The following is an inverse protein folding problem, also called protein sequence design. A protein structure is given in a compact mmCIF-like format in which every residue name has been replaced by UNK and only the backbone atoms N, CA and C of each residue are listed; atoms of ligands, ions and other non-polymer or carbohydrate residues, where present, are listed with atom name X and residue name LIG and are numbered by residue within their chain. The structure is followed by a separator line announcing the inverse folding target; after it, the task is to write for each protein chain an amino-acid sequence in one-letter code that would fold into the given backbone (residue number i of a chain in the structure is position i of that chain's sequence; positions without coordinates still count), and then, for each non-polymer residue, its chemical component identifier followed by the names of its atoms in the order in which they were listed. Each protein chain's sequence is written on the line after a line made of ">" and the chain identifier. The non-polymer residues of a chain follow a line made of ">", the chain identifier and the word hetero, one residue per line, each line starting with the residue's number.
data_IF_037951295855
#
_entry.id   IF_037951295855
#
_cell.length_a   1.000
_cell.length_b   1.000
_cell.length_c   1.000
_cell.angle_alpha   90.00
_cell.angle_beta   90.00
_cell.angle_gamma   90.00
#
_symmetry.space_group_name_H-M   'P 1'
#
loop_
_entity.id
_entity.type
_entity.pdbx_description
1 polymer ?
#
# COMPACT_ATOMS: atom_id res chain seq x y z
N UNK A 1 -69.40 -39.09 12.70
CA UNK A 1 -68.12 -38.67 11.77
C UNK A 1 -67.70 -36.86 11.36
N UNK A 2 -68.95 -36.92 10.64
CA UNK A 2 -69.38 -35.73 9.98
C UNK A 2 -69.16 -34.24 10.51
N UNK A 3 -69.74 -34.18 11.49
CA UNK A 3 -69.67 -32.87 13.21
C UNK A 3 -67.86 -33.23 13.37
N UNK A 4 -67.60 -33.83 13.51
CA UNK A 4 -66.46 -33.73 14.31
C UNK A 4 -65.57 -33.09 12.74
N UNK A 5 -65.07 -33.34 11.78
CA UNK A 5 -64.97 -33.16 10.99
C UNK A 5 -65.04 -31.55 10.75
N UNK A 6 -66.29 -30.70 10.66
CA UNK A 6 -66.78 -29.80 10.75
C UNK A 6 -66.09 -29.02 11.74
N UNK A 7 -66.31 -29.27 12.86
CA UNK A 7 -65.68 -28.54 13.97
C UNK A 7 -64.06 -28.54 14.02
N UNK A 8 -63.56 -29.30 13.60
CA UNK A 8 -62.00 -29.26 13.16
C UNK A 8 -61.78 -28.40 12.00
N UNK A 9 -62.17 -28.27 11.07
CA UNK A 9 -62.42 -26.99 9.81
C UNK A 9 -62.33 -25.77 10.84
N UNK A 10 -63.97 -25.64 11.05
CA UNK A 10 -64.26 -24.35 12.01
C UNK A 10 -62.62 -23.89 12.45
N UNK A 11 -62.47 -24.74 13.58
CA UNK A 11 -60.86 -24.61 14.44
C UNK A 11 -59.75 -23.90 14.12
N UNK A 12 -59.63 -24.70 12.61
CA UNK A 12 -58.65 -24.41 11.96
C UNK A 12 -58.62 -23.30 11.07
N UNK A 13 -59.67 -22.94 10.55
CA UNK A 13 -60.46 -21.88 9.98
C UNK A 13 -59.80 -20.45 11.60
N UNK A 14 -60.40 -20.42 12.49
CA UNK A 14 -60.67 -19.41 13.46
C UNK A 14 -58.64 -19.70 13.86
N UNK A 15 -58.44 -20.35 13.89
CA UNK A 15 -56.36 -20.48 14.35
C UNK A 15 -55.85 -19.93 13.37
N UNK A 16 -56.19 -19.71 11.88
CA UNK A 16 -55.45 -19.33 10.79
C UNK A 16 -56.07 -17.70 11.09
N UNK A 17 -56.95 -17.31 11.01
CA UNK A 17 -57.38 -15.83 11.24
C UNK A 17 -56.36 -15.14 12.58
N UNK A 18 -56.21 -15.98 13.51
CA UNK A 18 -55.69 -15.40 14.61
C UNK A 18 -54.35 -15.17 14.20
N UNK A 19 -53.40 -16.17 13.69
CA UNK A 19 -52.38 -15.76 13.76
C UNK A 19 -52.31 -14.88 12.12
N UNK A 20 -53.05 -14.60 11.13
CA UNK A 20 -53.12 -13.55 10.43
C UNK A 20 -53.28 -12.28 11.06
N UNK A 21 -54.30 -12.26 12.01
CA UNK A 21 -54.12 -10.85 12.46
C UNK A 21 -52.60 -10.67 13.28
N UNK A 22 -52.40 -11.37 13.97
CA UNK A 22 -51.28 -11.46 15.16
C UNK A 22 -49.81 -10.87 14.06
N UNK A 23 -49.69 -11.66 13.09
CA UNK A 23 -48.64 -11.22 12.02
C UNK A 23 -48.89 -9.76 11.35
N UNK A 24 -50.28 -9.21 10.76
CA UNK A 24 -50.35 -7.89 10.56
C UNK A 24 -50.20 -6.74 11.63
N UNK A 25 -50.90 -7.41 12.88
CA UNK A 25 -49.96 -6.15 13.65
C UNK A 25 -48.62 -6.81 13.91
N UNK A 26 -47.98 -7.60 14.66
CA UNK A 26 -46.23 -7.48 14.64
C UNK A 26 -45.79 -6.83 12.97
N UNK A 27 -46.26 -7.17 12.11
CA UNK A 27 -45.56 -6.37 10.21
C UNK A 27 -45.58 -5.28 10.67
N UNK A 28 -46.84 -4.53 10.95
CA UNK A 28 -47.40 -3.23 10.68
C UNK A 28 -46.22 -2.11 11.93
N UNK A 29 -46.59 -2.58 13.10
CA UNK A 29 -45.99 -1.84 14.43
C UNK A 29 -44.50 -2.16 14.06
N UNK A 30 -44.12 -3.44 14.65
CA UNK A 30 -42.67 -3.69 14.69
C UNK A 30 -41.67 -3.18 13.43
N UNK A 31 -42.33 -3.51 12.08
CA UNK A 31 -41.57 -3.88 10.92
C UNK A 31 -41.55 -2.29 10.04
N UNK A 32 -42.68 -2.05 9.68
CA UNK A 32 -43.29 -0.89 8.52
C UNK A 32 -42.94 0.73 9.07
N UNK A 33 -43.77 0.37 10.50
CA UNK A 33 -43.41 1.84 11.37
C UNK A 33 -42.25 2.28 11.58
N UNK A 34 -41.12 1.66 12.07
CA UNK A 34 -40.28 2.12 12.45
C UNK A 34 -39.20 2.16 11.10
N UNK A 35 -39.51 1.44 9.70
CA UNK A 35 -38.99 1.53 8.64
C UNK A 35 -39.18 3.25 8.11
N UNK A 36 -40.87 3.19 8.47
CA UNK A 36 -41.25 4.55 7.91
C UNK A 36 -40.15 5.74 8.45
N UNK A 37 -40.06 5.67 9.73
CA UNK A 37 -39.58 6.23 10.56
C UNK A 37 -38.39 6.79 10.21
N UNK A 38 -37.29 5.19 10.34
CA UNK A 38 -35.68 5.76 9.69
C UNK A 38 -35.68 6.64 7.90
N UNK A 39 -37.00 5.99 6.89
CA UNK A 39 -36.72 6.90 5.95
C UNK A 39 -37.10 8.27 6.12
N UNK A 40 -38.34 8.68 6.91
CA UNK A 40 -38.59 9.73 6.91
C UNK A 40 -37.65 10.95 8.04
N UNK A 41 -36.85 10.10 8.96
CA UNK A 41 -35.72 10.90 9.25
C UNK A 41 -34.70 10.80 8.70
N UNK A 42 -34.11 10.04 7.41
CA UNK A 42 -33.22 10.10 5.97
C UNK A 42 -33.49 11.11 5.71
N UNK A 43 -34.67 11.32 5.33
CA UNK A 43 -35.21 12.61 4.10
C UNK A 43 -35.47 13.86 5.05
N UNK A 44 -35.47 13.85 5.80
CA UNK A 44 -35.59 14.90 6.48
C UNK A 44 -34.14 15.53 6.74
N UNK A 45 -32.74 14.63 7.41
CA UNK A 45 -32.05 14.81 7.30
C UNK A 45 -31.16 15.22 5.91
N UNK A 46 -31.52 14.64 4.73
CA UNK A 46 -30.71 15.04 3.40
C UNK A 46 -31.66 16.89 2.81
N UNK A 47 -33.17 17.03 3.36
CA UNK A 47 -33.53 18.43 3.06
C UNK A 47 -33.07 19.23 4.23
N UNK A 48 -32.18 18.99 5.42
CA UNK A 48 -31.77 19.96 5.90
C UNK A 48 -30.33 20.57 5.45
N UNK A 49 -29.65 19.58 4.79
CA UNK A 49 -28.29 20.12 3.86
C UNK A 49 -28.57 20.80 3.06
N UNK A 50 -27.88 22.18 3.29
CA UNK A 50 -28.31 23.15 2.51
C UNK A 50 -27.37 22.64 1.20
N UNK A 51 -27.90 22.76 0.21
CA UNK A 51 -27.72 22.89 -1.27
C UNK A 51 -26.14 22.51 -1.76
N UNK A 52 -26.09 24.23 -0.97
CA UNK A 52 -24.59 24.73 -1.64
C UNK A 52 -23.49 23.89 -0.76
N UNK A 53 -23.95 23.00 0.27
CA UNK A 53 -22.61 21.92 1.09
C UNK A 53 -22.65 20.86 0.11
N UNK A 54 -23.83 20.57 -0.65
CA UNK A 54 -23.19 19.36 -1.48
C UNK A 54 -22.63 20.06 -3.07
N UNK A 55 -23.18 21.10 -3.08
CA UNK A 55 -22.08 21.04 -4.23
C UNK A 55 -20.29 21.52 -3.98
N UNK A 56 -20.57 22.30 -3.10
CA UNK A 56 -19.42 22.68 -2.17
C UNK A 56 -18.33 21.36 -1.96
N UNK A 57 -18.81 20.21 -1.81
CA UNK A 57 -18.40 18.91 -1.24
C UNK A 57 -17.57 18.18 -2.62
N UNK A 58 -19.04 18.23 -3.58
CA UNK A 58 -18.67 18.00 -4.71
C UNK A 58 -17.84 18.64 -6.02
N UNK A 59 -17.27 19.99 -5.79
CA UNK A 59 -16.48 20.85 -6.52
C UNK A 59 -15.02 20.40 -5.71
N UNK A 60 -14.63 20.70 -4.33
CA UNK A 60 -13.94 20.26 -3.29
C UNK A 60 -13.34 18.51 -4.02
N UNK A 61 -14.27 18.01 -4.03
CA UNK A 61 -13.37 16.47 -4.48
C UNK A 61 -13.32 16.44 -5.82
N UNK A 62 -14.06 17.18 -6.48
CA UNK A 62 -13.43 17.12 -8.15
C UNK A 62 -12.27 17.27 -8.25
N UNK A 63 -11.75 18.91 -7.50
CA UNK A 63 -10.33 19.87 -7.24
C UNK A 63 -9.82 19.06 -6.57
N UNK A 64 -9.73 17.90 -5.78
CA UNK A 64 -9.12 17.17 -5.18
C UNK A 64 -7.95 16.07 -5.97
N UNK A 65 -9.04 15.55 -6.98
CA UNK A 65 -9.17 14.53 -7.92
C UNK A 65 -8.03 15.20 -9.45
N UNK A 66 -8.81 16.56 -9.82
CA UNK A 66 -8.21 16.81 -10.46
C UNK A 66 -6.38 17.56 -10.35
N UNK A 67 -6.52 17.83 -9.06
CA UNK A 67 -4.82 18.25 -8.50
C UNK A 67 -4.02 16.88 -8.90
N UNK A 68 -4.44 16.03 -7.81
CA UNK A 68 -3.77 14.17 -7.51
C UNK A 68 -3.66 14.29 -8.89
N UNK A 69 -4.50 14.40 -10.35
CA UNK A 69 -4.38 13.64 -11.89
C UNK A 69 -3.39 14.72 -12.28
N UNK A 70 -2.80 16.07 -12.10
CA UNK A 70 -2.03 16.36 -12.55
C UNK A 70 -0.65 16.58 -11.80
N UNK A 71 -0.73 16.10 -10.63
CA UNK A 71 0.63 15.56 -10.16
C UNK A 71 0.53 13.97 -10.36
N UNK A 72 -0.08 13.33 -10.53
CA UNK A 72 0.15 11.88 -11.00
C UNK A 72 0.46 12.06 -12.97
N UNK A 73 -0.14 12.68 -13.25
CA UNK A 73 0.84 13.07 -15.25
C UNK A 73 1.89 13.71 -14.70
N UNK A 74 2.33 14.30 -13.96
CA UNK A 74 3.53 14.86 -14.59
C UNK A 74 4.80 13.55 -14.01
N UNK A 75 4.48 12.55 -12.98
CA UNK A 75 5.01 11.22 -12.88
C UNK A 75 4.96 10.67 -14.20
N UNK A 76 3.96 10.25 -14.82
CA UNK A 76 3.84 9.30 -16.36
C UNK A 76 4.40 9.90 -17.28
N UNK A 77 4.48 11.27 -17.64
CA UNK A 77 4.57 12.05 -18.62
C UNK A 77 6.09 12.03 -18.86
N UNK A 78 6.78 12.10 -17.30
CA UNK A 78 8.03 12.08 -17.42
C UNK A 78 9.02 10.69 -17.60
N UNK A 79 7.92 9.60 -17.30
CA UNK A 79 8.04 8.08 -17.24
C UNK A 79 8.27 7.82 -19.03
N UNK A 80 7.01 8.28 -19.93
CA UNK A 80 7.03 8.02 -21.09
C UNK A 80 8.49 8.67 -22.18
N UNK A 81 8.60 10.30 -21.70
CA UNK A 81 9.47 11.12 -22.78
C UNK A 81 10.87 10.36 -22.15
N UNK A 82 11.08 9.48 -21.04
CA UNK A 82 12.55 8.72 -20.16
C UNK A 82 12.29 7.81 -20.90
N UNK A 83 11.52 6.71 -21.47
CA UNK A 83 11.43 5.57 -22.39
C UNK A 83 11.79 6.00 -23.72
N UNK A 84 11.93 6.97 -24.13
CA UNK A 84 12.57 7.44 -25.15
C UNK A 84 14.07 7.83 -25.07
N UNK A 85 14.66 8.07 -24.13
CA UNK A 85 15.91 8.14 -24.19
C UNK A 85 16.88 7.21 -24.58
N UNK A 86 18.33 7.42 -24.35
CA UNK A 86 19.53 6.56 -24.98
C UNK A 86 19.38 5.40 -23.63
N UNK A 87 19.06 4.07 -24.66
CA UNK A 87 18.81 2.84 -24.14
C UNK A 87 20.48 2.45 -23.30
N UNK A 88 21.12 2.44 -22.32
CA UNK A 88 21.98 1.78 -22.37
C UNK A 88 22.50 1.46 -20.86
N UNK A 89 23.28 0.41 -20.60
CA UNK A 89 23.15 -0.15 -18.82
C UNK A 89 23.84 1.01 -18.38
N UNK A 90 25.27 1.95 -18.71
CA UNK A 90 25.27 3.25 -18.41
C UNK A 90 24.32 4.05 -17.81
N UNK A 91 23.80 4.57 -18.67
CA UNK A 91 22.36 5.33 -17.89
C UNK A 91 21.72 4.41 -17.40
N UNK A 92 21.07 3.15 -17.50
CA UNK A 92 20.28 2.67 -15.90
C UNK A 92 20.57 3.02 -14.90
N UNK A 93 22.36 2.73 -14.80
CA UNK A 93 23.02 3.00 -13.78
C UNK A 93 23.08 4.62 -13.17
N UNK A 94 23.53 5.14 -13.81
CA UNK A 94 23.78 6.93 -14.09
C UNK A 94 21.81 6.87 -12.95
N UNK A 95 20.49 6.68 -13.74
CA UNK A 95 19.27 6.83 -13.68
C UNK A 95 19.27 6.54 -11.57
N UNK A 96 19.52 5.22 -11.54
CA UNK A 96 19.78 4.86 -10.00
C UNK A 96 20.13 5.40 -9.26
N UNK A 97 21.29 5.83 -9.34
CA UNK A 97 22.12 7.06 -8.42
C UNK A 97 21.41 8.07 -8.11
N UNK A 98 20.75 8.55 -9.61
CA UNK A 98 20.13 9.98 -9.08
C UNK A 98 18.83 9.58 -8.51
N UNK A 99 18.31 8.32 -8.81
CA UNK A 99 16.83 8.15 -7.53
C UNK A 99 17.30 7.86 -6.32
N UNK A 100 18.45 7.30 -6.17
CA UNK A 100 18.99 7.00 -4.68
C UNK A 100 19.04 8.22 -3.85
N UNK A 101 19.27 9.37 -4.53
CA UNK A 101 19.60 10.53 -3.54
C UNK A 101 18.07 11.08 -3.45
N UNK A 102 17.10 10.83 -4.02
CA UNK A 102 15.76 10.75 -3.77
C UNK A 102 14.74 10.30 -2.70
N UNK A 103 14.62 9.32 -3.07
CA UNK A 103 13.93 7.59 -2.85
C UNK A 103 14.68 6.92 -1.85
N UNK A 104 14.17 6.11 -0.42
CA UNK A 104 14.98 5.32 0.39
C UNK A 104 14.44 3.71 0.00
N UNK A 105 13.31 3.59 -1.28
CA UNK A 105 13.57 2.42 -1.67
C UNK A 105 14.63 1.93 -2.90
N UNK A 106 14.87 3.58 -3.73
CA UNK A 106 16.16 3.92 -4.72
C UNK A 106 17.52 3.32 -3.89
N UNK A 107 17.62 3.99 -2.94
CA UNK A 107 18.88 3.77 -1.79
C UNK A 107 18.91 2.17 -1.96
N UNK A 108 18.34 1.77 -1.11
CA UNK A 108 17.73 -0.24 -0.79
C UNK A 108 18.35 -0.65 -1.92
N UNK A 109 17.87 -0.15 -3.34
CA UNK A 109 18.15 -0.97 -4.64
C UNK A 109 19.23 -1.14 -4.97
N UNK A 110 19.80 0.18 -5.32
CA UNK A 110 21.19 0.62 -5.03
C UNK A 110 22.11 -0.16 -3.80
N UNK A 111 21.97 -0.36 -3.11
CA UNK A 111 22.78 -1.11 -2.38
C UNK A 111 22.88 -2.59 -2.29
N UNK A 112 21.49 -2.88 -2.48
CA UNK A 112 21.26 -4.56 -3.33
C UNK A 112 22.50 -4.83 -4.53
N UNK A 113 22.08 -3.96 -5.53
CA UNK A 113 22.57 -4.16 -7.02
C UNK A 113 24.44 -3.75 -6.32
N UNK A 114 24.63 -3.33 -5.83
CA UNK A 114 26.23 -3.04 -5.63
C UNK A 114 26.85 -4.20 -4.60
N UNK A 115 25.88 -4.64 -3.58
CA UNK A 115 26.40 -5.96 -3.19
C UNK A 115 26.28 -6.95 -3.84
N UNK A 116 25.59 -7.30 -4.76
CA UNK A 116 25.49 -8.07 -5.91
C UNK A 116 26.62 -8.58 -6.56
N UNK A 117 27.02 -7.04 -7.33
CA UNK A 117 28.19 -6.91 -8.21
C UNK A 117 29.09 -7.26 -7.27
N UNK A 118 29.61 -6.88 -6.12
CA UNK A 118 30.60 -7.22 -5.31
C UNK A 118 30.47 -8.72 -5.10
N UNK A 119 29.65 -9.18 -4.36
CA UNK A 119 29.66 -10.64 -4.44
C UNK A 119 29.67 -11.88 -5.43
N UNK A 120 29.34 -11.21 -7.03
CA UNK A 120 29.99 -11.71 -8.32
C UNK A 120 31.28 -11.66 -8.42
N UNK A 121 32.03 -10.27 -7.90
CA UNK A 121 33.40 -10.19 -8.45
C UNK A 121 34.24 -10.98 -7.39
N UNK A 122 33.74 -11.29 -5.92
CA UNK A 122 34.26 -12.00 -5.22
C UNK A 122 34.12 -13.65 -5.21
N UNK A 123 33.13 -14.12 -5.60
CA UNK A 123 33.02 -15.18 -6.26
C UNK A 123 33.75 -15.51 -7.66
N UNK A 124 34.25 -14.83 -8.82
CA UNK A 124 34.82 -15.10 -9.48
C UNK A 124 36.38 -15.04 -8.94
N UNK A 125 36.68 -13.82 -8.43
CA UNK A 125 38.39 -13.96 -8.06
C UNK A 125 38.73 -15.20 -6.93
N UNK A 126 38.29 -15.19 -6.00
CA UNK A 126 38.36 -16.24 -5.14
C UNK A 126 37.89 -17.88 -5.46
N UNK A 127 37.32 -18.00 -6.82
CA UNK A 127 36.51 -18.94 -7.07
C UNK A 127 35.87 -19.85 -6.09
N UNK A 128 35.31 -19.36 -5.13
CA UNK A 128 34.27 -19.32 -4.50
C UNK A 128 32.39 -19.56 -4.90
N UNK A 129 31.55 -20.28 -4.31
CA UNK A 129 30.19 -20.06 -4.66
C UNK A 129 29.53 -18.71 -4.68
N UNK A 130 28.93 -18.17 -5.20
CA UNK A 130 27.95 -16.72 -4.67
C UNK A 130 27.34 -16.42 -3.53
N UNK A 131 26.85 -17.94 -3.01
CA UNK A 131 26.60 -17.94 -2.03
C UNK A 131 27.52 -17.68 -0.22
N UNK A 132 28.71 -18.41 -0.45
CA UNK A 132 29.45 -17.88 0.45
C UNK A 132 30.44 -16.32 0.16
N UNK A 133 30.09 -16.42 -1.08
CA UNK A 133 30.46 -14.54 -1.06
C UNK A 133 30.01 -13.47 -0.66
N UNK A 134 28.31 -13.98 -1.29
CA UNK A 134 27.66 -12.97 0.17
C UNK A 134 27.60 -13.19 1.66
N UNK A 135 27.83 -14.51 1.29
CA UNK A 135 27.91 -14.64 3.21
C UNK A 135 29.15 -13.95 3.69
N UNK A 136 30.11 -14.22 2.95
CA UNK A 136 31.45 -13.20 3.83
C UNK A 136 31.65 -11.43 3.49
N UNK A 137 30.36 -11.22 2.59
CA UNK A 137 30.23 -9.75 2.49
C UNK A 137 29.08 -9.64 3.79
N UNK A 138 27.88 -10.28 4.42
CA UNK A 138 27.14 -10.46 5.31
C UNK A 138 28.16 -10.29 6.20
N UNK A 139 29.12 -10.78 6.70
CA UNK A 139 30.05 -11.07 7.97
C UNK A 139 30.95 -10.02 8.49
N UNK A 140 31.25 -8.83 6.90
CA UNK A 140 32.06 -7.99 7.03
C UNK A 140 33.58 -7.89 6.63
N UNK A 141 34.22 -9.16 6.25
CA UNK A 141 35.33 -9.79 6.24
C UNK A 141 36.05 -8.58 4.79
N UNK A 142 35.75 -7.56 4.58
CA UNK A 142 35.68 -6.38 3.54
C UNK A 142 36.54 -5.32 3.95
N UNK A 143 37.68 -5.07 3.68
CA UNK A 143 38.17 -3.85 3.64
C UNK A 143 37.68 -2.49 3.09
N UNK A 144 36.49 -2.13 4.13
CA UNK A 144 36.18 -0.76 3.83
C UNK A 144 34.99 -0.03 4.70
N UNK A 145 35.09 1.15 4.48
CA UNK A 145 34.72 1.96 5.98
C UNK A 145 33.59 1.42 6.46
N UNK A 146 33.32 1.10 7.65
CA UNK A 146 32.11 1.02 8.43
C UNK A 146 30.84 1.39 7.99
N UNK A 147 30.63 2.44 7.52
CA UNK A 147 29.79 2.82 7.27
C UNK A 147 28.68 2.49 5.77
N UNK A 148 29.91 1.89 4.51
CA UNK A 148 30.17 1.39 3.52
C UNK A 148 29.42 -0.26 3.78
N UNK A 149 29.71 -1.05 4.60
CA UNK A 149 29.98 -2.02 5.01
C UNK A 149 28.27 -2.60 5.74
N UNK A 150 28.32 -1.30 6.38
CA UNK A 150 26.59 -1.18 6.86
C UNK A 150 25.73 -1.16 5.62
N UNK A 151 25.59 0.03 4.69
CA UNK A 151 25.02 0.24 3.82
C UNK A 151 25.03 -0.95 2.95
N UNK A 152 26.10 -1.98 1.98
CA UNK A 152 26.06 -2.73 1.52
C UNK A 152 24.95 -4.34 2.29
N UNK A 153 25.66 -4.17 3.38
CA UNK A 153 24.64 -5.35 4.16
C UNK A 153 23.40 -5.25 4.28
N UNK A 154 22.57 -3.80 4.10
CA UNK A 154 20.93 -3.60 4.20
C UNK A 154 20.69 -3.38 2.74
N UNK A 155 21.55 -3.56 1.74
CA UNK A 155 21.42 -3.72 0.25
C UNK A 155 20.75 -5.64 0.29
N UNK A 156 21.58 -6.60 1.34
CA UNK A 156 21.22 -7.66 1.01
C UNK A 156 20.13 -8.15 1.98
N UNK A 157 19.76 -7.48 3.20
CA UNK A 157 18.40 -7.37 3.53
C UNK A 157 16.97 -7.54 2.94
N UNK A 158 16.55 -8.09 3.16
CA UNK A 158 15.25 -7.61 2.82
C UNK A 158 14.67 -6.06 3.03
N UNK A 159 13.93 -5.26 1.88
CA UNK A 159 13.47 -4.34 1.85
C UNK A 159 12.43 -3.72 3.60
N UNK A 160 13.12 -3.24 4.31
CA UNK A 160 12.00 -2.83 5.66
C UNK A 160 11.37 -1.11 5.68
N UNK A 161 10.46 -1.25 5.10
CA UNK A 161 9.79 -0.34 4.56
C UNK A 161 9.71 0.67 6.08
N UNK A 162 10.39 1.96 5.86
CA UNK A 162 10.20 3.25 7.26
C UNK A 162 8.61 3.31 7.57
N UNK A 163 7.83 2.13 7.87
CA UNK A 163 6.60 2.18 8.77
C UNK A 163 6.48 3.05 10.24
N UNK A 164 6.07 4.47 10.32
CA UNK A 164 6.20 5.18 11.78
C UNK A 164 5.77 6.71 11.04
N UNK A 165 4.72 6.71 11.24
CA UNK A 165 4.13 8.28 11.47
C UNK A 165 4.68 8.78 12.60
N UNK A 166 5.14 8.30 14.19
CA UNK A 166 5.59 8.90 14.99
C UNK A 166 6.85 8.46 15.84
N UNK A 167 7.71 7.43 14.65
CA UNK A 167 8.94 7.21 15.71
C UNK A 167 9.88 8.13 14.63
N UNK A 168 9.85 9.11 14.70
CA UNK A 168 11.33 10.16 14.42
C UNK A 168 12.04 10.66 15.20
N UNK A 169 12.52 9.72 16.05
CA UNK A 169 14.09 9.43 16.91
C UNK A 169 14.97 9.30 15.71
N UNK A 170 15.73 9.90 15.66
CA UNK A 170 17.18 10.09 14.73
C UNK A 170 18.07 9.00 14.63
N UNK A 171 16.78 7.93 14.60
CA UNK A 171 18.47 6.75 14.16
C UNK A 171 18.81 6.77 12.95
N UNK A 172 20.33 7.27 12.34
CA UNK A 172 20.88 7.20 11.17
C UNK A 172 20.34 5.70 10.58
N UNK A 173 19.90 5.83 9.31
CA UNK A 173 19.35 4.43 8.72
C UNK A 173 20.63 4.40 8.49
N UNK A 174 21.02 2.74 8.44
CA UNK A 174 22.29 1.99 7.43
C UNK A 174 22.88 2.72 5.86
N UNK A 175 21.02 2.90 5.66
CA UNK A 175 21.03 3.34 4.31
C UNK A 175 21.49 4.78 3.97
N UNK A 176 21.41 5.94 4.95
CA UNK A 176 21.97 7.02 4.84
C UNK A 176 23.47 7.32 4.37
N UNK A 177 23.86 6.39 4.34
CA UNK A 177 25.86 6.72 3.77
C UNK A 177 25.76 6.92 2.74
N UNK A 178 26.84 8.21 2.76
CA UNK A 178 27.40 9.17 1.47
C UNK A 178 27.60 8.02 0.20
N UNK A 179 26.37 8.48 -0.83
CA UNK A 179 26.68 7.78 -1.87
C UNK A 179 27.89 7.98 -2.62
N UNK A 180 28.73 9.07 -2.84
CA UNK A 180 30.36 9.47 -3.27
C UNK A 180 31.05 8.14 -2.39
N UNK A 181 31.15 8.15 -1.61
CA UNK A 181 32.34 7.40 -0.53
C UNK A 181 31.71 5.90 -0.79
N UNK A 182 30.72 5.32 -0.66
CA UNK A 182 30.34 3.97 -0.99
C UNK A 182 30.23 3.71 -2.47
N UNK A 183 30.40 4.15 -3.66
CA UNK A 183 31.06 3.89 -4.87
C UNK A 183 32.25 4.03 -5.19
N UNK A 184 33.01 5.16 -4.37
CA UNK A 184 34.49 5.03 -4.38
C UNK A 184 34.67 3.41 -3.63
N UNK A 185 34.28 3.11 -2.47
CA UNK A 185 35.07 2.15 -1.66
C UNK A 185 34.56 0.90 -2.91
N UNK A 186 33.45 0.88 -3.55
CA UNK A 186 33.34 -0.55 -4.02
C UNK A 186 34.25 -0.82 -5.14
N UNK A 187 34.63 0.69 -6.14
CA UNK A 187 35.00 1.16 -6.92
C UNK A 187 36.94 0.43 -6.74
N UNK A 188 37.34 0.42 -5.36
CA UNK A 188 39.08 -0.03 -5.02
C UNK A 188 38.81 -1.63 -4.57
N UNK A 189 37.79 -1.71 -4.41
CA UNK A 189 37.80 -3.23 -4.26
C UNK A 189 37.52 -4.13 -5.27
N UNK A 190 36.59 -3.51 -6.12
CA UNK A 190 36.88 -4.23 -8.04
C UNK A 190 37.82 -4.23 -8.64
N UNK A 191 38.82 -2.90 -8.30
CA UNK A 191 40.60 -2.66 -8.83
C UNK A 191 41.16 -3.36 -8.55
#
# INVERSE_FOLDING_TARGET
>A
MWMRRITLVLLLLAAVEIVALGIRGLLGDTLISPLLYVIWGAVRIFESVPQGVVWLAFVLTMAVVAIASLWAESGDAIRRRMESGPRGRVFDWLRLVTLAQRHDYSRWRLAQRLALLLAETIAERDRVELRVARQRLATSTIDAPPQVVAFLRAGLEGYRQRQGLFARRRQPSPLDADLEQVVAAVERLIA
#
